data_IF_714345871373
#
_entry.id   IF_714345871373
#
_cell.length_a   1.000
_cell.length_b   1.000
_cell.length_c   1.000
_cell.angle_alpha   90.00
_cell.angle_beta   90.00
_cell.angle_gamma   90.00
#
_symmetry.space_group_name_H-M   'P 1'
#
loop_
_entity.id
_entity.type
_entity.pdbx_description
1 polymer ?
#
# COMPACT_ATOMS: atom_id res chain seq x y z
N UNK A 1 18.59 25.59 16.57
CA UNK A 1 19.22 24.71 17.89
C UNK A 1 19.00 23.63 16.72
N UNK A 2 19.61 22.87 17.06
CA UNK A 2 20.07 21.44 16.14
C UNK A 2 18.58 20.52 15.76
N UNK A 3 18.57 20.67 14.48
CA UNK A 3 16.99 19.72 14.09
C UNK A 3 17.56 18.27 14.16
N UNK A 4 17.03 17.29 14.52
CA UNK A 4 16.83 15.96 15.05
C UNK A 4 17.33 15.64 13.60
N UNK A 5 18.52 14.70 13.37
CA UNK A 5 18.75 13.81 12.27
C UNK A 5 17.81 13.11 11.42
N UNK A 6 16.94 13.32 10.51
CA UNK A 6 16.56 12.70 9.60
C UNK A 6 17.82 11.70 8.75
N UNK A 7 18.21 10.53 8.97
CA UNK A 7 19.27 9.55 8.57
C UNK A 7 19.04 10.29 7.05
N UNK A 8 20.20 10.57 6.20
CA UNK A 8 19.87 10.46 5.02
C UNK A 8 20.38 9.38 3.82
N UNK A 9 19.57 9.47 3.41
CA UNK A 9 18.82 7.74 3.02
C UNK A 9 20.03 7.09 1.78
N UNK A 10 20.83 8.27 0.89
CA UNK A 10 22.03 7.74 0.74
C UNK A 10 22.97 7.40 1.90
N UNK A 11 23.16 8.41 3.02
CA UNK A 11 24.06 7.42 4.16
C UNK A 11 23.75 6.13 4.20
N UNK A 12 22.29 5.65 4.02
CA UNK A 12 21.94 4.41 5.53
C UNK A 12 22.37 3.30 3.97
N UNK A 13 22.28 3.62 2.93
CA UNK A 13 22.39 2.44 1.49
C UNK A 13 23.55 2.92 1.44
N UNK A 14 25.04 3.89 1.75
CA UNK A 14 25.70 3.13 1.60
C UNK A 14 26.82 2.76 2.92
N UNK A 15 26.56 2.66 4.28
CA UNK A 15 26.42 1.77 4.83
C UNK A 15 26.22 0.55 4.86
N UNK A 16 25.00 0.30 4.35
CA UNK A 16 24.87 -1.12 3.91
C UNK A 16 25.63 -1.77 2.97
N UNK A 17 25.77 -0.91 2.06
CA UNK A 17 26.53 -1.29 0.62
C UNK A 17 28.31 -1.54 0.95
N UNK A 18 28.58 -0.95 1.96
CA UNK A 18 29.84 -1.33 2.65
C UNK A 18 30.27 -2.46 3.50
N UNK A 19 28.75 -2.93 3.97
CA UNK A 19 28.71 -3.74 4.84
C UNK A 19 28.87 -5.21 3.94
N UNK A 20 28.73 -5.14 2.63
CA UNK A 20 28.51 -5.86 1.78
C UNK A 20 29.63 -6.24 1.13
N UNK A 21 29.96 -7.76 0.98
CA UNK A 21 31.06 -8.39 -0.04
C UNK A 21 30.63 -9.52 -0.35
N UNK A 22 30.83 -9.78 -1.98
CA UNK A 22 30.54 -11.35 -2.19
C UNK A 22 32.16 -11.76 -2.43
N UNK A 23 32.24 -12.63 -1.96
CA UNK A 23 33.52 -13.87 -2.12
C UNK A 23 33.66 -14.10 -3.16
N UNK A 24 32.68 -15.10 -3.29
CA UNK A 24 32.73 -15.88 -4.39
C UNK A 24 31.34 -16.22 -4.93
N UNK A 25 30.81 -17.42 -6.43
CA UNK A 25 29.56 -17.19 -6.91
C UNK A 25 28.29 -18.62 -5.63
N UNK A 26 29.19 -18.63 -4.61
CA UNK A 26 28.92 -19.90 -3.53
C UNK A 26 28.73 -18.68 -2.02
N UNK A 27 29.16 -17.55 -2.22
CA UNK A 27 29.45 -17.14 -0.60
C UNK A 27 29.22 -15.39 -0.61
N UNK A 28 28.78 -14.99 0.36
CA UNK A 28 28.67 -13.61 0.50
C UNK A 28 28.94 -13.17 2.10
N UNK A 29 29.29 -11.83 2.37
CA UNK A 29 29.24 -11.33 3.83
C UNK A 29 28.16 -10.14 3.39
N UNK A 30 27.36 -10.18 4.90
CA UNK A 30 26.87 -8.87 5.50
C UNK A 30 26.94 -8.69 6.66
N UNK A 31 27.12 -7.87 6.79
CA UNK A 31 27.10 -6.62 8.35
C UNK A 31 27.73 -8.16 9.24
N UNK A 32 29.27 -8.43 8.72
CA UNK A 32 30.38 -9.36 9.07
C UNK A 32 29.80 -10.67 9.37
N UNK A 33 28.55 -11.29 9.05
CA UNK A 33 27.92 -12.35 8.97
C UNK A 33 28.73 -12.90 7.72
N UNK A 34 29.23 -14.22 7.54
CA UNK A 34 28.77 -15.04 6.16
C UNK A 34 27.92 -15.86 6.16
N UNK A 35 27.79 -15.92 5.10
CA UNK A 35 26.59 -16.67 4.01
C UNK A 35 27.07 -17.61 3.02
N UNK A 36 26.38 -18.73 3.50
CA UNK A 36 26.60 -20.05 2.02
C UNK A 36 25.41 -20.09 1.37
N UNK A 37 25.36 -19.99 0.00
CA UNK A 37 24.68 -20.19 -0.97
C UNK A 37 24.55 -21.68 -1.47
N UNK A 38 23.17 -22.18 -1.56
CA UNK A 38 23.18 -23.83 -1.77
C UNK A 38 23.15 -23.55 -3.58
N UNK A 39 23.99 -24.96 -3.87
CA UNK A 39 23.98 -25.19 -5.38
C UNK A 39 22.61 -24.60 -5.74
N UNK A 40 22.23 -24.14 -7.02
CA UNK A 40 21.13 -24.61 -7.95
C UNK A 40 20.36 -25.90 -7.88
N UNK A 41 19.23 -25.87 -7.73
CA UNK A 41 18.57 -27.14 -7.84
C UNK A 41 18.71 -27.79 -9.18
N UNK A 42 19.38 -28.87 -9.59
CA UNK A 42 19.34 -29.18 -10.63
C UNK A 42 17.98 -29.26 -11.67
N UNK A 43 17.65 -28.74 -12.53
CA UNK A 43 16.01 -28.73 -13.30
C UNK A 43 16.08 -30.80 -13.60
N UNK A 44 14.60 -31.04 -13.05
CA UNK A 44 14.66 -32.77 -13.37
C UNK A 44 15.01 -33.06 -14.93
N UNK A 45 15.54 -33.98 -15.11
CA UNK A 45 16.40 -34.30 -16.43
C UNK A 45 15.11 -34.46 -18.01
N UNK A 46 14.17 -33.71 -17.73
CA UNK A 46 12.89 -33.76 -19.13
C UNK A 46 12.72 -32.69 -18.93
N UNK A 47 13.58 -31.27 -18.87
CA UNK A 47 12.69 -29.85 -19.48
C UNK A 47 14.45 -29.42 -20.42
N UNK A 48 14.37 -29.09 -21.52
CA UNK A 48 15.23 -29.45 -22.64
C UNK A 48 16.40 -27.57 -22.57
N UNK A 49 17.33 -28.07 -22.88
CA UNK A 49 18.61 -27.29 -22.42
C UNK A 49 18.31 -25.96 -22.17
N UNK A 50 17.88 -25.10 -21.96
CA UNK A 50 17.96 -23.78 -21.26
C UNK A 50 19.38 -23.15 -21.10
N UNK A 51 19.39 -21.53 -21.56
CA UNK A 51 20.27 -20.52 -21.04
C UNK A 51 20.53 -20.88 -19.64
N UNK A 52 22.06 -20.38 -19.36
CA UNK A 52 22.59 -20.90 -18.21
C UNK A 52 22.30 -20.06 -17.11
N UNK A 53 21.69 -20.89 -16.59
CA UNK A 53 20.42 -20.32 -15.19
C UNK A 53 21.64 -19.25 -14.17
N UNK A 54 21.01 -18.16 -14.08
CA UNK A 54 21.84 -17.04 -13.18
C UNK A 54 22.29 -17.49 -12.02
N UNK A 55 23.19 -17.63 -11.61
CA UNK A 55 23.62 -18.46 -10.18
C UNK A 55 22.82 -17.92 -9.13
N UNK A 56 22.68 -18.59 -8.43
CA UNK A 56 21.43 -18.49 -7.34
C UNK A 56 21.52 -17.52 -6.34
N UNK A 57 22.95 -16.71 -6.39
CA UNK A 57 23.61 -15.64 -5.58
C UNK A 57 22.67 -14.61 -5.38
N UNK A 58 22.92 -13.64 -6.37
CA UNK A 58 21.77 -12.40 -6.50
C UNK A 58 20.02 -12.53 -5.53
N UNK A 59 19.60 -13.72 -5.97
CA UNK A 59 18.11 -14.49 -5.33
C UNK A 59 18.04 -14.54 -3.96
N UNK A 60 19.34 -15.56 -3.42
CA UNK A 60 19.75 -15.37 -1.73
C UNK A 60 20.16 -14.02 -1.27
N UNK A 61 20.89 -13.55 -1.71
CA UNK A 61 21.52 -11.89 -1.13
C UNK A 61 20.33 -11.24 -1.31
N UNK A 62 19.33 -11.20 -1.85
CA UNK A 62 18.42 -10.23 -2.31
C UNK A 62 17.49 -10.69 -1.15
N UNK A 63 16.95 -11.81 -0.63
CA UNK A 63 16.28 -12.39 0.63
C UNK A 63 17.31 -12.05 2.20
N UNK A 64 18.89 -12.52 1.62
CA UNK A 64 19.00 -11.86 3.08
C UNK A 64 19.07 -10.20 2.94
N UNK A 65 19.17 -9.44 2.26
CA UNK A 65 18.87 -8.26 2.26
C UNK A 65 17.59 -7.77 2.37
N UNK A 66 16.52 -8.70 2.53
CA UNK A 66 14.71 -8.49 2.77
C UNK A 66 15.24 -8.80 4.46
N UNK A 67 15.56 -9.44 4.80
CA UNK A 67 15.49 -10.88 6.51
C UNK A 67 16.06 -9.48 7.07
N UNK A 68 17.48 -9.21 6.93
CA UNK A 68 18.19 -8.54 7.88
C UNK A 68 18.37 -6.96 7.50
N UNK A 69 18.22 -5.94 6.76
CA UNK A 69 18.29 -4.91 6.45
C UNK A 69 17.09 -4.11 6.07
N UNK A 70 16.18 -4.52 4.87
CA UNK A 70 14.99 -3.99 4.51
C UNK A 70 13.51 -4.18 6.18
N UNK A 71 13.71 -5.68 6.29
CA UNK A 71 12.51 -5.72 7.41
C UNK A 71 12.77 -5.42 8.55
N UNK A 72 13.89 -5.18 9.02
CA UNK A 72 14.45 -4.78 10.66
C UNK A 72 15.89 -3.63 10.22
N UNK A 73 15.94 -3.33 10.98
CA UNK A 73 16.91 -2.23 11.43
C UNK A 73 18.25 -2.58 11.26
N UNK A 74 19.29 -2.11 10.21
CA UNK A 74 20.39 -3.12 10.10
C UNK A 74 20.89 -2.97 10.96
N UNK A 75 21.46 -3.44 11.93
CA UNK A 75 23.10 -3.38 12.55
C UNK A 75 23.83 -3.71 12.33
N UNK A 76 25.07 -3.62 12.28
CA UNK A 76 26.30 -4.56 12.47
C UNK A 76 27.23 -4.53 13.68
N UNK A 77 27.50 -5.66 14.02
CA UNK A 77 27.30 -7.19 12.94
C UNK A 77 25.75 -7.34 13.43
N UNK A 78 26.01 -8.73 12.34
CA UNK A 78 24.26 -9.14 12.15
C UNK A 78 24.73 -10.07 13.51
N UNK A 79 23.21 -10.77 14.09
CA UNK A 79 23.22 -11.85 15.05
C UNK A 79 23.63 -12.87 14.31
N UNK A 80 23.82 -14.24 14.97
CA UNK A 80 24.43 -15.17 14.64
C UNK A 80 23.44 -16.15 14.72
N UNK A 81 21.91 -16.01 15.21
CA UNK A 81 21.20 -16.58 14.81
C UNK A 81 20.37 -16.26 13.32
N UNK A 82 19.85 -17.15 13.22
CA UNK A 82 18.33 -16.69 11.55
C UNK A 82 17.04 -16.33 12.66
N UNK A 83 16.55 -15.24 12.19
CA UNK A 83 15.62 -14.77 12.68
C UNK A 83 14.20 -15.90 12.64
N UNK A 84 13.17 -16.02 13.26
CA UNK A 84 12.44 -17.49 13.43
C UNK A 84 11.88 -17.36 12.37
N UNK A 85 11.85 -18.29 11.44
CA UNK A 85 12.00 -18.82 10.11
C UNK A 85 10.55 -18.72 9.46
N UNK A 86 9.67 -19.05 10.70
CA UNK A 86 8.57 -19.16 10.73
C UNK A 86 7.29 -19.51 11.53
N UNK A 87 6.68 -18.75 11.73
CA UNK A 87 5.56 -19.14 13.13
C UNK A 87 4.34 -20.33 12.04
N UNK A 88 3.79 -20.66 12.99
CA UNK A 88 2.44 -20.98 12.87
C UNK A 88 1.22 -19.51 13.00
N UNK A 89 -0.06 -20.06 12.20
CA UNK A 89 -0.95 -18.96 12.01
C UNK A 89 -1.16 -19.04 13.48
N UNK A 90 -1.35 -17.52 14.27
CA UNK A 90 -2.45 -17.13 15.57
C UNK A 90 -3.66 -17.10 15.40
N UNK A 91 -4.37 -18.31 15.46
CA UNK A 91 -5.91 -18.25 14.87
C UNK A 91 -6.48 -17.38 16.24
N UNK A 92 -5.54 -17.41 17.57
CA UNK A 92 -6.38 -16.28 18.64
C UNK A 92 -5.77 -14.67 18.02
N UNK A 93 -4.91 -14.02 17.39
CA UNK A 93 -4.62 -12.84 16.98
C UNK A 93 -5.68 -12.41 15.94
N UNK A 94 -5.73 -13.89 14.89
CA UNK A 94 -6.77 -13.79 13.29
C UNK A 94 -8.21 -13.76 14.08
N UNK A 95 -8.83 -14.00 15.15
CA UNK A 95 -9.89 -13.86 15.65
C UNK A 95 -9.75 -12.14 16.85
N UNK A 96 -8.68 -11.88 16.93
CA UNK A 96 -8.74 -10.70 17.86
C UNK A 96 -8.36 -9.33 16.74
N UNK A 97 -8.02 -9.74 15.44
CA UNK A 97 -7.79 -8.79 14.51
C UNK A 97 -9.59 -8.83 13.30
N UNK A 98 -9.99 -9.47 13.07
CA UNK A 98 -11.24 -9.77 13.07
C UNK A 98 -12.39 -9.42 13.71
N UNK A 99 -12.42 -9.30 15.37
CA UNK A 99 -13.40 -8.45 15.95
C UNK A 99 -12.82 -7.11 16.21
N UNK A 100 -11.95 -6.55 16.39
CA UNK A 100 -11.47 -5.18 16.07
C UNK A 100 -12.05 -4.67 14.95
N UNK A 101 -12.01 -5.38 13.56
CA UNK A 101 -12.14 -4.33 12.11
C UNK A 101 -13.62 -4.28 12.18
N UNK A 102 -13.53 -2.63 12.02
CA UNK A 102 -15.14 -2.14 11.82
C UNK A 102 -15.88 -1.92 10.48
N UNK A 103 -15.38 -2.34 9.87
CA UNK A 103 -15.66 -2.80 8.22
C UNK A 103 -16.66 -3.79 8.43
N UNK A 104 -17.42 -3.48 7.38
CA UNK A 104 -18.80 -3.98 7.11
C UNK A 104 -18.57 -4.68 6.03
N UNK A 105 -19.47 -5.96 5.67
CA UNK A 105 -19.94 -6.58 4.32
C UNK A 105 -20.74 -5.90 3.47
N UNK A 106 -20.42 -5.74 2.44
CA UNK A 106 -21.25 -4.87 1.40
C UNK A 106 -21.79 -5.49 0.31
N UNK A 107 -22.97 -5.41 -0.16
CA UNK A 107 -23.71 -6.28 -1.50
C UNK A 107 -24.03 -4.38 -1.84
N UNK A 108 -23.71 -4.64 -3.25
CA UNK A 108 -23.75 -3.48 -4.71
C UNK A 108 -24.85 -3.93 -5.83
N UNK A 109 -26.27 -3.42 -5.53
CA UNK A 109 -26.90 -3.30 -6.74
C UNK A 109 -27.06 -2.52 -7.92
N UNK A 110 -27.46 -3.37 -8.63
CA UNK A 110 -27.80 -2.29 -10.15
C UNK A 110 -26.29 -2.47 -11.46
N UNK A 111 -25.67 -3.14 -10.81
CA UNK A 111 -24.81 -3.95 -12.52
C UNK A 111 -25.44 -4.52 -13.13
N UNK A 112 -24.82 -4.80 -14.67
CA UNK A 112 -25.62 -5.34 -15.15
C UNK A 112 -24.03 -6.10 -16.31
N UNK A 113 -24.40 -7.22 -16.33
CA UNK A 113 -23.34 -8.16 -17.47
C UNK A 113 -23.07 -7.50 -18.37
N UNK A 114 -21.66 -6.64 -19.06
CA UNK A 114 -22.14 -6.26 -20.49
C UNK A 114 -20.80 -7.66 -21.69
N UNK A 115 -19.95 -8.54 -20.47
CA UNK A 115 -19.48 -8.93 -21.30
C UNK A 115 -19.11 -10.07 -20.30
N UNK A 116 -19.11 -11.01 -20.95
CA UNK A 116 -18.08 -12.78 -20.47
C UNK A 116 -16.82 -13.16 -20.78
N UNK A 117 -16.01 -13.19 -19.80
CA UNK A 117 -15.07 -13.63 -20.75
C UNK A 117 -14.86 -15.34 -20.63
N UNK A 118 -13.77 -16.00 -20.99
CA UNK A 118 -13.42 -17.57 -21.21
C UNK A 118 -13.47 -18.38 -19.57
N UNK A 119 -12.47 -17.26 -18.77
CA UNK A 119 -12.00 -17.93 -17.41
C UNK A 119 -13.22 -17.85 -16.86
N UNK A 120 -14.29 -17.08 -17.08
CA UNK A 120 -15.74 -17.03 -16.45
C UNK A 120 -15.48 -15.80 -15.45
N UNK A 121 -14.67 -15.08 -15.71
CA UNK A 121 -14.58 -13.15 -15.43
C UNK A 121 -15.83 -12.73 -16.19
N UNK A 122 -16.05 -11.87 -15.77
CA UNK A 122 -17.24 -10.77 -16.11
C UNK A 122 -16.65 -9.22 -16.15
N UNK A 123 -16.95 -8.29 -17.27
CA UNK A 123 -17.28 -7.50 -17.04
C UNK A 123 -18.76 -6.63 -16.59
N UNK A 124 -18.49 -5.95 -15.83
CA UNK A 124 -19.95 -5.10 -15.57
C UNK A 124 -20.31 -3.87 -15.44
N UNK A 125 -21.22 -3.28 -15.41
CA UNK A 125 -21.64 -1.84 -15.89
C UNK A 125 -22.63 -1.69 -14.54
N UNK A 126 -22.29 -0.04 -14.18
CA UNK A 126 -23.69 0.54 -13.21
C UNK A 126 -23.43 1.95 -13.25
N UNK A 127 -24.15 3.03 -13.79
CA UNK A 127 -24.68 4.40 -13.67
C UNK A 127 -22.78 5.11 -14.08
N UNK A 128 -22.34 4.21 -15.43
CA UNK A 128 -20.92 4.95 -15.71
C UNK A 128 -19.52 4.27 -15.75
N UNK A 129 -19.77 3.19 -14.42
CA UNK A 129 -18.94 2.76 -14.23
C UNK A 129 -18.70 1.70 -15.09
N UNK A 130 -17.33 0.97 -14.72
CA UNK A 130 -17.12 -0.23 -15.52
C UNK A 130 -16.02 -1.10 -14.53
N UNK A 131 -16.50 -2.19 -14.19
CA UNK A 131 -15.99 -3.11 -13.58
C UNK A 131 -15.73 -4.48 -13.76
N UNK A 132 -14.43 -5.27 -13.87
CA UNK A 132 -14.04 -6.87 -14.37
C UNK A 132 -14.00 -7.17 -13.03
N UNK A 133 -14.67 -8.28 -13.13
CA UNK A 133 -14.90 -9.12 -11.26
C UNK A 133 -14.78 -10.70 -11.84
N UNK A 134 -14.16 -10.95 -11.15
CA UNK A 134 -13.89 -12.59 -11.00
C UNK A 134 -15.24 -13.28 -10.14
N UNK A 135 -14.94 -14.88 -10.30
CA UNK A 135 -16.49 -15.76 -9.69
C UNK A 135 -16.22 -15.47 -8.34
N UNK A 136 -17.27 -15.42 -7.73
CA UNK A 136 -17.25 -15.44 -5.96
C UNK A 136 -17.19 -13.88 -6.33
N UNK A 137 -16.80 -13.00 -6.67
CA UNK A 137 -17.41 -11.32 -6.52
C UNK A 137 -18.98 -10.97 -6.75
N UNK A 138 -19.82 -11.42 -7.14
CA UNK A 138 -21.25 -11.52 -7.78
C UNK A 138 -21.95 -12.91 -7.71
N UNK A 139 -23.09 -11.70 -7.48
CA UNK A 139 -24.62 -13.09 -7.46
C UNK A 139 -25.10 -12.69 -8.90
N UNK A 140 -25.61 -13.70 -9.59
CA UNK A 140 -26.60 -13.51 -10.75
C UNK A 140 -28.26 -13.20 -10.41
N UNK A 141 -29.01 -12.41 -10.49
CA UNK A 141 -30.01 -12.35 -9.96
C UNK A 141 -31.51 -13.50 -10.66
N UNK A 142 -30.51 -13.80 -11.64
CA UNK A 142 -30.94 -14.94 -12.47
C UNK A 142 -31.99 -16.32 -11.68
N UNK A 143 -31.44 -16.71 -10.67
CA UNK A 143 -31.21 -17.64 -9.60
C UNK A 143 -29.80 -18.29 -9.65
N UNK A 144 -29.88 -19.31 -8.36
CA UNK A 144 -28.66 -20.80 -8.98
C UNK A 144 -28.74 -21.54 -10.01
N UNK A 145 -27.35 -21.55 -10.54
CA UNK A 145 -27.21 -22.47 -11.97
C UNK A 145 -27.13 -21.78 -13.05
N UNK A 146 -27.63 -20.64 -12.97
CA UNK A 146 -28.17 -19.84 -14.15
C UNK A 146 -26.49 -19.55 -14.63
N UNK A 147 -26.18 -19.74 -16.25
CA UNK A 147 -25.15 -18.93 -16.32
C UNK A 147 -24.54 -17.54 -16.78
N UNK A 148 -23.94 -17.00 -16.47
CA UNK A 148 -23.58 -15.50 -16.44
C UNK A 148 -23.65 -15.28 -18.11
N UNK A 149 -24.22 -14.15 -18.74
CA UNK A 149 -24.56 -13.36 -19.89
C UNK A 149 -24.88 -12.36 -19.82
N UNK A 150 -24.21 -11.51 -20.94
CA UNK A 150 -24.39 -10.40 -21.10
C UNK A 150 -26.35 -9.66 -21.23
N UNK A 151 -26.41 -8.44 -20.42
CA UNK A 151 -27.82 -8.00 -19.73
C UNK A 151 -28.26 -9.16 -19.09
N UNK A 152 -27.56 -9.85 -18.34
CA UNK A 152 -27.99 -10.63 -17.01
C UNK A 152 -27.84 -8.92 -15.22
N UNK A 153 -28.39 -8.71 -14.49
CA UNK A 153 -28.03 -8.11 -13.44
C UNK A 153 -27.63 -9.05 -12.43
N UNK A 154 -26.60 -8.27 -11.69
CA UNK A 154 -26.03 -8.72 -11.03
C UNK A 154 -25.78 -7.92 -9.95
N UNK A 155 -25.75 -8.16 -8.29
CA UNK A 155 -25.26 -8.06 -7.38
C UNK A 155 -23.72 -8.21 -7.39
N UNK A 156 -22.76 -7.15 -7.04
CA UNK A 156 -21.29 -7.43 -6.66
C UNK A 156 -21.32 -7.67 -4.74
N UNK A 157 -20.41 -8.20 -4.72
CA UNK A 157 -20.12 -8.88 -2.68
C UNK A 157 -19.12 -8.37 -2.68
N UNK A 158 -18.46 -7.16 -2.07
CA UNK A 158 -16.97 -6.53 -0.81
C UNK A 158 -17.53 -7.44 0.16
N UNK A 159 -16.03 -8.16 0.22
CA UNK A 159 -15.94 -8.56 1.86
C UNK A 159 -15.16 -7.61 2.85
N UNK A 160 -15.71 -7.60 4.08
CA UNK A 160 -14.43 -7.11 4.71
C UNK A 160 -13.19 -7.30 5.17
N UNK A 161 -13.16 -8.40 4.70
CA UNK A 161 -12.10 -9.10 5.21
C UNK A 161 -11.48 -10.28 4.36
N UNK A 162 -10.04 -10.79 4.91
CA UNK A 162 -10.23 -12.33 4.08
C UNK A 162 -8.77 -12.78 5.04
N UNK A 163 -9.30 -13.99 5.36
CA UNK A 163 -8.00 -14.64 6.21
C UNK A 163 -7.07 -15.64 5.43
N UNK A 164 -7.40 -16.15 3.68
CA UNK A 164 -7.13 -16.84 2.66
C UNK A 164 -6.39 -16.43 1.77
N UNK A 165 -6.54 -14.94 1.67
CA UNK A 165 -6.01 -14.23 0.21
C UNK A 165 -4.57 -14.40 0.30
N UNK A 166 -3.76 -14.47 1.36
CA UNK A 166 -2.34 -14.69 1.31
C UNK A 166 -2.26 -15.71 2.93
N UNK A 167 -1.64 -17.14 2.64
CA UNK A 167 -0.82 -17.53 3.96
C UNK A 167 0.38 -16.39 4.41
N UNK A 168 -0.03 -16.52 5.88
CA UNK A 168 0.30 -16.10 7.04
C UNK A 168 -0.03 -14.36 7.17
N UNK A 169 -1.28 -13.72 6.09
CA UNK A 169 -1.64 -12.08 6.65
C UNK A 169 -3.36 -12.52 7.12
N UNK A 170 -3.83 -11.50 7.59
CA UNK A 170 -4.91 -10.95 7.40
C UNK A 170 -5.49 -9.75 6.80
N UNK A 171 -6.08 -9.84 6.20
CA UNK A 171 -6.28 -8.69 5.55
C UNK A 171 -8.19 -7.82 5.74
N UNK A 172 -8.12 -7.17 5.90
CA UNK A 172 -9.63 -5.78 5.93
C UNK A 172 -9.46 -5.16 4.59
N UNK A 173 -10.98 -4.76 4.09
CA UNK A 173 -11.02 -4.08 2.86
C UNK A 173 -11.60 -2.74 3.28
N UNK A 174 -11.05 -1.60 2.53
CA UNK A 174 -12.26 -0.67 2.54
C UNK A 174 -14.12 -0.75 2.03
N UNK A 175 -14.81 -0.19 2.41
CA UNK A 175 -16.65 -0.29 2.23
C UNK A 175 -16.67 0.32 1.12
N UNK A 176 -15.52 1.04 0.82
CA UNK A 176 -15.72 1.78 -0.76
C UNK A 176 -14.74 1.01 -1.67
N UNK A 177 -15.39 0.45 -2.51
CA UNK A 177 -14.16 0.14 -3.54
C UNK A 177 -13.11 0.35 -4.46
N UNK A 178 -12.48 0.10 -4.57
CA UNK A 178 -10.95 0.28 -5.68
C UNK A 178 -11.47 0.86 -6.86
N UNK A 179 -11.16 1.61 -6.88
CA UNK A 179 -11.31 2.27 -8.51
C UNK A 179 -9.87 2.56 -9.08
N UNK A 180 -10.29 3.46 -10.46
CA UNK A 180 -9.06 3.22 -11.65
C UNK A 180 -7.73 4.48 -11.08
N UNK A 181 -7.97 4.80 -9.78
CA UNK A 181 -7.00 5.87 -9.16
C UNK A 181 -5.73 4.86 -8.49
N UNK A 182 -6.46 3.68 -8.49
CA UNK A 182 -5.14 2.60 -7.72
C UNK A 182 -4.00 2.31 -9.00
N UNK A 183 -4.57 2.73 -10.57
CA UNK A 183 -3.41 2.48 -11.23
C UNK A 183 -3.23 3.24 -11.85
N UNK A 184 -3.04 4.35 -11.40
CA UNK A 184 -2.29 5.97 -11.22
C UNK A 184 -1.20 6.13 -10.21
N UNK A 185 -1.38 5.34 -9.27
CA UNK A 185 -0.42 4.99 -7.71
C UNK A 185 -0.78 4.71 -7.04
N UNK A 186 -0.32 3.93 -6.31
CA UNK A 186 -0.38 3.30 -4.83
C UNK A 186 0.65 3.16 -4.28
N UNK A 187 0.20 4.09 -3.27
CA UNK A 187 1.04 4.28 -1.96
C UNK A 187 0.65 2.98 -0.80
N UNK A 188 1.80 3.27 -0.28
CA UNK A 188 1.60 1.56 0.85
C UNK A 188 2.65 2.25 2.43
N UNK A 189 1.62 2.67 3.41
CA UNK A 189 2.22 2.98 4.81
C UNK A 189 2.38 1.56 5.60
N UNK A 190 3.57 1.21 6.26
CA UNK A 190 4.20 0.09 6.55
C UNK A 190 4.10 0.67 8.46
N UNK A 191 3.91 -0.59 8.99
CA UNK A 191 3.49 -0.04 10.38
C UNK A 191 3.99 -1.20 11.30
N UNK A 192 5.30 -0.58 11.94
CA UNK A 192 6.11 -1.16 13.08
C UNK A 192 5.33 -1.79 14.56
N UNK A 193 4.10 -2.22 14.57
CA UNK A 193 2.95 -2.43 15.71
C UNK A 193 3.49 -3.91 16.15
N UNK A 194 3.07 -3.83 17.34
CA UNK A 194 3.08 -4.99 18.20
C UNK A 194 2.33 -6.05 17.93
N UNK A 195 2.09 -7.08 18.17
CA UNK A 195 0.92 -7.97 18.20
C UNK A 195 0.00 -7.64 19.08
N UNK A 196 0.01 -7.22 20.15
CA UNK A 196 -0.87 -6.41 21.00
C UNK A 196 -2.03 -5.23 20.06
N UNK A 197 -0.90 -4.38 19.55
CA UNK A 197 -1.25 -3.25 19.02
C UNK A 197 -2.13 -3.51 17.87
N UNK A 198 -1.87 -4.72 17.21
CA UNK A 198 -2.39 -4.82 15.66
C UNK A 198 -3.83 -4.57 15.80
N UNK A 199 -4.65 -5.37 16.53
CA UNK A 199 -6.02 -5.36 16.67
C UNK A 199 -6.37 -3.99 16.74
N UNK A 200 -5.92 -3.00 17.74
CA UNK A 200 -6.42 -1.69 17.86
C UNK A 200 -6.24 -1.04 16.43
N UNK A 201 -4.94 -1.13 15.53
CA UNK A 201 -4.36 -0.46 14.47
C UNK A 201 -5.44 -1.02 13.48
N UNK A 202 -6.09 -1.82 13.53
CA UNK A 202 -6.79 -2.59 12.62
C UNK A 202 -8.63 -1.60 12.95
N UNK A 203 -8.86 -1.41 14.24
CA UNK A 203 -10.31 -1.04 14.62
C UNK A 203 -10.17 0.02 14.32
N UNK A 204 -8.65 1.32 14.19
CA UNK A 204 -8.81 2.65 13.90
C UNK A 204 -8.79 2.93 12.98
N UNK A 205 -7.61 2.37 11.90
CA UNK A 205 -7.80 2.55 10.41
C UNK A 205 -8.96 2.30 10.25
N UNK A 206 -9.75 1.20 10.31
CA UNK A 206 -10.89 0.63 9.54
C UNK A 206 -12.36 1.24 9.58
N UNK A 207 -12.30 2.15 11.00
CA UNK A 207 -13.34 2.73 11.31
C UNK A 207 -13.07 4.18 10.70
N UNK A 208 -11.91 4.89 10.36
CA UNK A 208 -11.67 6.10 10.46
C UNK A 208 -11.50 6.27 8.62
N UNK A 209 -10.93 5.60 8.09
CA UNK A 209 -11.01 5.24 6.65
C UNK A 209 -12.45 5.21 5.95
N UNK A 210 -12.91 4.20 6.78
CA UNK A 210 -14.20 3.99 5.73
C UNK A 210 -15.40 5.25 6.35
N UNK A 211 -15.25 6.20 7.48
CA UNK A 211 -16.11 7.26 7.67
C UNK A 211 -15.59 8.07 6.76
N UNK A 212 -14.38 8.41 6.31
CA UNK A 212 -13.82 9.56 5.49
C UNK A 212 -14.09 8.74 3.38
N UNK A 213 -14.32 7.31 3.86
CA UNK A 213 -15.08 6.76 2.21
C UNK A 213 -13.33 6.42 1.74
N UNK A 214 -12.59 6.15 2.21
CA UNK A 214 -11.01 6.27 1.42
C UNK A 214 -10.95 4.71 1.34
N UNK A 215 -10.72 4.43 -0.18
CA UNK A 215 -10.57 3.16 -0.50
C UNK A 215 -9.05 2.34 -0.16
N UNK A 216 -9.52 1.51 0.98
CA UNK A 216 -8.07 0.87 1.16
C UNK A 216 -7.88 -0.60 1.37
N UNK A 217 -6.96 -1.23 1.11
CA UNK A 217 -6.50 -2.82 2.28
C UNK A 217 -5.27 -2.25 2.97
N UNK A 218 -5.55 -3.55 3.85
CA UNK A 218 -5.33 -3.31 5.04
C UNK A 218 -4.89 -5.08 4.92
N UNK A 219 -3.07 -5.07 5.48
CA UNK A 219 -2.62 -6.36 5.38
C UNK A 219 -1.71 -6.92 6.65
N UNK A 220 -1.96 -7.49 7.52
CA UNK A 220 -1.43 -7.42 8.96
C UNK A 220 -1.21 -9.20 9.28
N UNK A 221 0.37 -9.15 9.18
CA UNK A 221 1.35 -10.44 9.78
C UNK A 221 0.07 -10.82 11.02
N UNK A 222 -0.31 -12.64 10.79
CA UNK A 222 -0.35 -13.60 11.95
C UNK A 222 -0.10 -14.46 12.28
N UNK A 223 1.58 -14.27 12.08
CA UNK A 223 2.75 -14.99 12.59
C UNK A 223 3.26 -14.51 13.60
N UNK A 224 3.06 -14.48 15.07
CA UNK A 224 3.63 -13.83 16.14
C UNK A 224 5.31 -13.78 15.65
N UNK A 225 6.17 -14.46 15.47
CA UNK A 225 7.15 -14.45 15.15
C UNK A 225 7.80 -13.66 13.87
N UNK A 226 6.98 -12.95 13.23
CA UNK A 226 6.86 -11.60 12.43
C UNK A 226 6.84 -10.25 12.87
N UNK A 227 6.67 -10.05 14.17
CA UNK A 227 6.78 -8.76 14.91
C UNK A 227 8.20 -8.37 15.37
N UNK A 228 9.09 -8.92 15.28
CA UNK A 228 10.28 -8.17 15.17
C UNK A 228 10.68 -7.18 13.60
N UNK A 229 9.56 -7.58 12.72
CA UNK A 229 9.60 -6.70 11.59
C UNK A 229 9.03 -5.27 11.88
N UNK A 230 9.59 -4.74 11.09
CA UNK A 230 8.80 -2.95 11.00
C UNK A 230 8.05 -3.18 9.63
N UNK A 231 7.60 -3.62 9.15
CA UNK A 231 7.05 -4.24 7.82
C UNK A 231 5.72 -5.07 8.34
N UNK A 232 5.12 -5.22 9.58
CA UNK A 232 4.48 -6.42 9.57
C UNK A 232 2.38 -5.98 9.60
N UNK A 233 2.10 -4.66 9.51
CA UNK A 233 1.22 -4.47 9.16
C UNK A 233 1.33 -3.37 7.82
N UNK A 234 0.76 -3.30 6.49
CA UNK A 234 0.59 -2.58 5.30
C UNK A 234 -0.60 -2.34 5.08
N UNK A 235 -0.79 -0.89 4.86
CA UNK A 235 -2.24 -0.03 4.54
C UNK A 235 -1.88 0.21 3.10
N UNK A 236 -2.71 -0.27 1.79
CA UNK A 236 -2.59 0.41 0.71
C UNK A 236 -3.63 0.85 0.56
N UNK A 237 -3.26 2.08 -0.30
CA UNK A 237 -4.10 2.96 -0.87
C UNK A 237 -4.10 3.77 -1.84
N UNK A 238 -4.55 4.36 -3.06
CA UNK A 238 -4.58 5.31 -4.13
C UNK A 238 -3.95 6.60 -3.44
N UNK A 239 -2.37 6.76 -4.18
CA UNK A 239 -1.70 7.53 -3.90
C UNK A 239 -2.29 9.34 -3.70
N UNK A 240 -3.01 9.48 -4.59
CA UNK A 240 -4.12 10.40 -4.28
C UNK A 240 -4.57 10.70 -3.12
N UNK A 241 -5.28 9.99 -2.28
CA UNK A 241 -5.64 9.77 -0.93
C UNK A 241 -4.64 9.58 0.48
N UNK A 242 -3.52 10.09 0.05
CA UNK A 242 -2.42 10.31 1.27
C UNK A 242 -2.63 11.52 1.57
N UNK A 243 -2.88 12.38 1.26
CA UNK A 243 -3.14 13.38 2.27
C UNK A 243 -4.25 13.37 3.37
N UNK A 244 -5.65 12.80 2.29
CA UNK A 244 -6.48 12.53 3.53
C UNK A 244 -5.82 11.66 4.82
N UNK A 245 -5.13 10.52 4.29
CA UNK A 245 -4.42 9.71 5.64
C UNK A 245 -3.39 10.21 6.50
N UNK A 246 -3.29 11.12 5.51
CA UNK A 246 -2.17 12.25 6.23
C UNK A 246 -2.70 12.67 7.55
N UNK A 247 -3.71 12.77 7.35
CA UNK A 247 -4.81 13.66 8.26
C UNK A 247 -5.18 12.92 8.99
N UNK A 248 -5.77 11.95 8.97
CA UNK A 248 -6.02 10.81 9.65
C UNK A 248 -4.96 10.05 10.10
N UNK A 249 -4.12 10.25 10.05
CA UNK A 249 -2.77 9.56 10.67
C UNK A 249 -2.45 10.33 11.89
N UNK A 250 -2.43 11.86 11.99
CA UNK A 250 -2.26 12.48 13.03
C UNK A 250 -3.42 12.43 13.96
N UNK A 251 -4.70 12.39 13.74
CA UNK A 251 -5.80 12.15 14.82
C UNK A 251 -5.56 10.44 15.58
N UNK A 252 -5.48 9.15 14.82
CA UNK A 252 -5.21 7.86 15.20
C UNK A 252 -3.35 7.23 15.89
N UNK A 253 -2.43 8.04 15.03
CA UNK A 253 -1.02 7.85 15.49
C UNK A 253 -0.61 8.15 17.55
N UNK A 254 -1.07 9.22 18.13
CA UNK A 254 -1.19 9.21 19.51
C UNK A 254 -1.60 7.86 20.20
N UNK A 255 -2.93 7.06 19.53
CA UNK A 255 -3.64 6.19 20.63
C UNK A 255 -2.87 4.93 20.22
N UNK A 256 -1.94 5.08 18.51
CA UNK A 256 -1.30 4.02 18.60
C UNK A 256 0.00 4.10 19.14
N UNK A 257 0.99 5.39 19.23
CA UNK A 257 1.89 5.23 19.78
C UNK A 257 2.45 4.10 21.11
N UNK A 258 2.21 3.93 22.07
CA UNK A 258 2.29 2.85 23.12
C UNK A 258 2.85 1.28 22.17
N UNK A 259 2.11 1.00 21.01
CA UNK A 259 2.58 -0.42 20.67
C UNK A 259 3.40 -0.24 19.12
N UNK A 260 3.73 1.19 18.82
CA UNK A 260 4.67 1.23 17.87
C UNK A 260 6.18 1.57 18.26
N UNK A 261 6.95 0.75 17.68
CA UNK A 261 8.25 0.85 17.56
C UNK A 261 8.99 2.14 16.76
N UNK A 262 9.78 2.35 17.20
CA UNK A 262 10.37 3.72 16.44
C UNK A 262 10.43 3.35 15.27
N UNK A 263 11.12 2.51 14.56
CA UNK A 263 11.94 2.45 13.21
C UNK A 263 10.81 2.03 11.86
N UNK A 264 11.67 2.47 11.00
CA UNK A 264 10.78 1.66 9.65
C UNK A 264 11.63 1.14 8.67
N UNK A 265 11.23 0.43 7.94
CA UNK A 265 11.65 -0.19 6.75
C UNK A 265 12.51 0.55 5.73
N UNK A 266 13.74 0.20 5.52
CA UNK A 266 15.08 0.98 5.00
C UNK A 266 14.94 1.59 4.26
N UNK A 267 13.69 2.01 3.08
CA UNK A 267 13.93 2.48 2.07
C UNK A 267 12.82 3.09 2.22
N UNK A 268 11.68 3.29 3.23
CA UNK A 268 10.35 3.57 3.74
C UNK A 268 10.72 5.36 4.06
N UNK A 269 9.88 6.51 3.38
CA UNK A 269 10.14 7.63 4.19
C UNK A 269 9.40 7.50 5.53
N UNK A 270 9.81 7.59 6.77
CA UNK A 270 9.98 8.12 8.13
C UNK A 270 8.55 9.59 8.13
N UNK A 271 7.59 9.00 8.01
CA UNK A 271 6.63 10.25 8.43
C UNK A 271 5.67 9.93 10.16
N UNK A 272 5.80 8.89 10.65
CA UNK A 272 6.02 8.98 11.97
C UNK A 272 6.95 8.06 12.42
N UNK A 273 6.60 8.14 14.09
CA UNK A 273 7.66 7.23 14.44
C UNK A 273 6.71 5.78 14.30
N UNK A 274 7.20 4.96 13.79
CA UNK A 274 6.96 3.29 14.31
C UNK A 274 6.31 3.43 12.34
N UNK A 275 5.70 4.48 11.38
CA UNK A 275 5.21 4.64 10.07
C UNK A 275 5.45 5.00 9.13
N UNK A 276 6.43 4.16 8.20
CA UNK A 276 6.95 4.82 6.85
C UNK A 276 6.26 4.50 5.73
N UNK A 277 6.35 4.89 4.74
CA UNK A 277 5.81 5.30 3.61
C UNK A 277 6.67 5.45 2.73
N UNK A 278 6.12 4.10 1.15
CA UNK A 278 6.62 4.03 0.18
C UNK A 278 5.31 3.86 -1.26
N UNK A 279 5.98 4.30 -2.49
CA UNK A 279 5.42 4.35 -3.54
C UNK A 279 5.46 2.25 -4.12
N UNK A 280 4.73 1.92 -4.29
CA UNK A 280 4.38 0.47 -5.04
C UNK A 280 5.05 0.47 -6.45
N UNK A 281 5.76 -0.59 -6.69
CA UNK A 281 6.70 -0.68 -7.81
C UNK A 281 5.98 -0.57 -9.06
N UNK A 282 4.74 -0.89 -9.13
CA UNK A 282 3.70 -1.42 -10.15
C UNK A 282 4.13 -2.50 -10.98
N UNK A 283 4.98 -3.31 -10.70
CA UNK A 283 5.58 -4.35 -11.50
C UNK A 283 5.18 -5.57 -10.99
N UNK A 284 4.55 -5.84 -9.96
CA UNK A 284 4.19 -6.72 -9.16
C UNK A 284 4.73 -7.68 -7.92
N UNK A 285 5.72 -6.78 -7.83
CA UNK A 285 6.57 -6.98 -6.87
C UNK A 285 6.37 -6.47 -5.28
N UNK A 286 6.69 -6.80 -4.47
CA UNK A 286 6.72 -6.06 -3.36
C UNK A 286 7.48 -5.19 -2.84
N UNK A 287 7.49 -4.15 -2.67
CA UNK A 287 8.67 -2.87 -2.71
C UNK A 287 9.88 -3.24 -2.14
N UNK A 288 9.98 -4.07 -1.03
CA UNK A 288 11.20 -4.25 -0.32
C UNK A 288 11.83 -5.41 -1.46
N UNK A 289 11.13 -6.04 -1.79
CA UNK A 289 11.61 -7.39 -2.49
C UNK A 289 12.48 -6.51 -4.02
N UNK A 290 11.48 -5.94 -4.27
CA UNK A 290 12.22 -5.01 -5.60
C UNK A 290 13.40 -4.07 -5.23
N UNK A 291 13.72 -3.04 -4.22
CA UNK A 291 14.62 -2.60 -3.85
C UNK A 291 15.79 -3.30 -3.28
N UNK A 292 15.47 -4.70 -2.73
CA UNK A 292 16.62 -5.97 -2.36
C UNK A 292 16.85 -6.67 -3.66
N UNK A 293 16.05 -6.73 -4.24
CA UNK A 293 16.49 -7.35 -5.85
C UNK A 293 17.91 -6.19 -6.67
N UNK A 294 17.08 -4.88 -6.72
CA UNK A 294 17.80 -4.54 -7.47
C UNK A 294 19.54 -4.03 -6.52
N UNK A 295 19.87 -4.01 -5.29
CA UNK A 295 20.61 -3.99 -4.57
C UNK A 295 21.44 -5.38 -5.01
N UNK A 296 20.83 -6.10 -4.68
CA UNK A 296 21.97 -7.75 -5.10
C UNK A 296 21.95 -7.90 -6.07
N UNK A 297 21.75 -7.04 -7.13
CA UNK A 297 21.93 -7.16 -8.71
C UNK A 297 23.22 -6.24 -8.71
N UNK A 298 23.45 -5.34 -8.54
CA UNK A 298 24.24 -4.43 -8.53
C UNK A 298 25.70 -5.27 -7.64
N UNK A 299 25.50 -5.48 -6.45
CA UNK A 299 26.49 -6.11 -5.74
C UNK A 299 27.00 -7.30 -6.84
N UNK A 300 26.31 -8.05 -7.01
CA UNK A 300 26.70 -9.05 -8.37
C UNK A 300 27.15 -8.58 -9.30
N UNK A 301 26.59 -7.35 -9.94
CA UNK A 301 27.24 -6.91 -10.94
C UNK A 301 28.78 -6.39 -11.21
N UNK A 302 28.90 -5.56 -10.06
CA UNK A 302 30.04 -5.24 -9.50
C UNK A 302 31.11 -6.30 -9.02
N UNK A 303 31.10 -7.64 -8.48
CA UNK A 303 31.46 -8.84 -8.39
C UNK A 303 32.16 -9.32 -9.47
N UNK A 304 31.63 -9.14 -10.36
CA UNK A 304 31.87 -9.68 -11.73
C UNK A 304 33.08 -9.15 -12.31
N UNK A 305 32.54 -7.56 -12.11
CA UNK A 305 33.69 -6.69 -13.18
C UNK A 305 35.01 -6.51 -12.31
N UNK A 306 34.69 -7.19 -10.61
CA UNK A 306 36.13 -7.73 -9.99
C UNK A 306 36.47 -6.27 -9.35
N UNK A 307 35.52 -5.14 -9.05
CA UNK A 307 35.55 -3.88 -8.30
C UNK A 307 33.95 -4.02 -7.37
N UNK A 308 34.21 -3.82 -5.91
CA UNK A 308 33.62 -4.01 -4.98
C UNK A 308 33.77 -3.12 -4.02
N UNK A 309 34.54 -2.12 -4.41
CA UNK A 309 34.77 -0.79 -3.31
C UNK A 309 33.61 -0.30 -3.34
N UNK A 310 33.16 0.33 -1.74
CA UNK A 310 32.18 1.11 -1.57
C UNK A 310 31.38 1.98 -2.44
N UNK A 311 31.92 2.82 -2.73
CA UNK A 311 32.07 4.02 -3.64
C UNK A 311 31.69 3.56 -5.27
N UNK A 312 31.95 2.60 -5.88
CA UNK A 312 31.86 2.30 -7.21
C UNK A 312 29.97 1.11 -6.62
N UNK A 313 29.93 0.40 -5.92
CA UNK A 313 28.78 -0.17 -5.22
C UNK A 313 27.56 0.91 -5.58
N UNK A 314 28.30 2.40 -4.69
CA UNK A 314 27.36 3.22 -4.51
C UNK A 314 26.70 3.67 -5.60
N UNK A 315 27.71 4.14 -6.34
CA UNK A 315 27.63 4.55 -8.24
C UNK A 315 26.66 3.26 -9.07
N UNK A 316 27.36 2.65 -8.68
CA UNK A 316 26.39 1.46 -9.46
C UNK A 316 24.55 1.11 -9.22
N UNK A 317 24.83 1.51 -7.42
CA UNK A 317 23.43 1.46 -7.19
C UNK A 317 22.66 2.76 -7.75
N UNK A 318 23.07 3.86 -7.65
CA UNK A 318 21.95 4.87 -7.83
C UNK A 318 21.76 4.74 -9.32
N UNK A 319 22.66 4.17 -10.00
CA UNK A 319 22.19 3.83 -11.52
C UNK A 319 21.68 2.88 -11.85
N UNK A 320 21.43 1.74 -11.36
CA UNK A 320 20.40 0.48 -11.32
C UNK A 320 19.09 0.74 -10.55
N UNK A 321 19.26 1.70 -9.57
CA UNK A 321 17.83 2.12 -8.83
C UNK A 321 16.83 3.21 -10.09
N UNK A 322 17.73 4.13 -10.72
CA UNK A 322 17.42 5.00 -11.57
C UNK A 322 17.09 4.35 -12.65
N UNK A 323 17.66 3.39 -13.62
CA UNK A 323 16.87 2.71 -14.48
C UNK A 323 15.88 1.57 -14.02
N UNK A 324 15.67 0.57 -13.17
CA UNK A 324 14.53 0.52 -12.36
C UNK A 324 13.44 1.43 -11.99
N UNK A 325 13.57 2.55 -12.42
CA UNK A 325 12.07 3.40 -12.52
C UNK A 325 12.34 3.87 -10.80
N UNK A 326 13.22 3.67 -10.14
CA UNK A 326 13.08 4.42 -8.42
C UNK A 326 13.64 5.83 -8.54
N UNK A 327 13.24 6.63 -7.56
CA UNK A 327 14.23 8.16 -7.45
C UNK A 327 15.23 7.76 -6.28
N UNK A 328 16.59 7.45 -6.89
CA UNK A 328 17.84 6.93 -6.13
C UNK A 328 17.94 8.38 -4.65
N UNK A 329 17.33 9.72 -4.71
CA UNK A 329 18.09 10.41 -3.38
C UNK A 329 16.61 10.17 -2.83
N UNK A 330 15.30 9.94 -3.67
CA UNK A 330 14.40 9.49 -2.29
C UNK A 330 13.64 8.18 -2.90
N UNK A 331 14.54 7.50 -2.45
CA UNK A 331 14.14 5.31 -2.66
C UNK A 331 12.73 5.14 -2.10
N UNK A 332 11.50 5.53 -1.69
CA UNK A 332 10.26 6.16 -1.09
C UNK A 332 9.70 5.95 -2.56
N UNK A 333 10.00 6.99 -3.65
CA UNK A 333 9.54 7.12 -4.88
C UNK A 333 9.54 6.40 -6.17
N UNK A 334 8.83 6.43 -6.81
CA UNK A 334 8.82 6.09 -7.94
C UNK A 334 9.44 7.20 -8.89
N UNK A 335 10.34 7.13 -10.01
CA UNK A 335 11.12 7.96 -10.88
C UNK A 335 10.15 8.69 -11.49
N UNK A 336 9.87 10.25 -11.42
CA UNK A 336 9.20 11.36 -11.86
C UNK A 336 7.72 11.61 -10.87
N UNK A 337 7.84 10.87 -10.11
CA UNK A 337 6.83 10.88 -9.19
C UNK A 337 6.68 12.31 -8.43
N UNK A 338 5.84 12.90 -8.17
CA UNK A 338 5.22 13.82 -7.14
C UNK A 338 5.35 13.68 -5.93
N UNK A 339 6.35 14.33 -5.01
CA UNK A 339 6.30 14.02 -3.40
C UNK A 339 5.16 14.93 -2.35
N UNK A 340 4.26 13.17 -2.74
CA UNK A 340 3.08 14.18 -1.88
C UNK A 340 2.88 13.84 -0.51
N UNK A 341 4.26 12.73 0.09
CA UNK A 341 4.04 12.37 1.44
C UNK A 341 5.09 13.41 2.61
N UNK A 342 4.81 14.54 2.15
CA UNK A 342 5.26 16.00 3.03
C UNK A 342 4.95 15.33 4.28
N UNK A 343 6.45 15.66 5.35
CA UNK A 343 6.42 15.42 6.69
C UNK A 343 5.28 15.95 7.61
N UNK A 344 4.43 15.29 8.20
CA UNK A 344 3.30 16.01 9.11
C UNK A 344 4.05 16.41 9.98
N UNK A 345 3.62 18.00 10.21
CA UNK A 345 4.11 18.54 10.99
C UNK A 345 3.86 18.43 12.16
N UNK A 346 5.00 18.64 13.69
CA UNK A 346 4.53 17.71 15.26
C UNK A 346 3.43 17.72 15.01
N UNK A 347 3.48 15.88 15.55
CA UNK A 347 2.10 15.15 15.87
C UNK A 347 1.19 16.00 17.28
N UNK A 348 2.43 16.83 17.86
CA UNK A 348 2.28 17.56 19.49
C UNK A 348 0.77 18.65 19.34
N UNK A 349 0.26 19.16 17.96
CA UNK A 349 -0.64 20.09 17.89
C UNK A 349 -1.92 18.90 18.05
N UNK A 350 -2.92 19.11 19.60
CA UNK A 350 -4.35 18.98 19.59
C UNK A 350 -5.16 19.66 18.98
N UNK A 351 -5.66 19.08 17.82
CA UNK A 351 -6.94 19.49 17.26
C UNK A 351 -8.14 18.58 18.16
N UNK A 352 -8.86 19.82 19.12
CA UNK A 352 -9.86 18.87 19.72
C UNK A 352 -10.83 18.44 19.01
N UNK A 353 -10.98 17.21 19.32
CA UNK A 353 -12.29 16.59 18.52
C UNK A 353 -13.16 17.14 18.60
N UNK A 354 -14.08 17.66 17.94
CA UNK A 354 -15.47 18.30 18.12
C UNK A 354 -16.36 17.43 18.91
N UNK A 355 -16.80 18.55 19.64
CA UNK A 355 -17.81 18.13 21.06
C UNK A 355 -18.87 16.87 20.52
N UNK A 356 -19.28 15.98 20.45
CA UNK A 356 -20.22 14.72 19.96
C UNK A 356 -21.40 15.69 20.07
N UNK A 357 -22.17 15.84 18.98
CA UNK A 357 -23.66 16.19 18.57
C UNK A 357 -24.38 15.42 18.66
N UNK A 358 -25.49 15.14 19.53
CA UNK A 358 -26.27 14.56 20.03
C UNK A 358 -26.89 13.53 18.80
N UNK A 359 -26.93 12.84 19.09
CA UNK A 359 -27.54 11.85 18.10
C UNK A 359 -29.25 12.11 17.73
N UNK A 360 -29.43 12.63 16.31
CA UNK A 360 -30.81 12.56 16.04
C UNK A 360 -31.28 11.20 16.22
N UNK A 361 -33.13 11.46 17.03
CA UNK A 361 -33.96 10.23 16.58
C UNK A 361 -35.09 10.63 15.01
N UNK A 362 -35.32 9.28 14.50
CA UNK A 362 -35.65 8.76 13.84
C UNK A 362 -35.21 8.96 12.25
N UNK A 363 -36.06 10.22 11.21
CA UNK A 363 -35.75 10.04 9.69
C UNK A 363 -34.46 11.14 10.01
N UNK A 364 -34.53 12.18 10.76
CA UNK A 364 -33.40 13.05 10.49
C UNK A 364 -32.12 12.35 10.86
N UNK A 365 -31.58 11.50 11.80
CA UNK A 365 -30.69 10.92 11.55
C UNK A 365 -30.15 10.10 9.85
N UNK A 366 -31.02 9.65 9.46
CA UNK A 366 -30.96 9.35 8.00
C UNK A 366 -29.96 10.35 7.01
N UNK A 367 -30.92 11.56 7.14
CA UNK A 367 -30.58 12.60 6.51
C UNK A 367 -29.54 13.24 6.83
N UNK A 368 -29.36 13.13 8.61
CA UNK A 368 -27.82 13.87 8.60
C UNK A 368 -26.24 12.76 8.30
N UNK A 369 -26.78 11.56 8.80
CA UNK A 369 -25.42 10.24 8.34
C UNK A 369 -25.43 10.53 6.39
N UNK A 370 -26.77 11.29 5.99
CA UNK A 370 -26.37 10.96 4.22
C UNK A 370 -25.77 12.20 4.07
N UNK A 371 -25.88 12.74 4.55
CA UNK A 371 -25.45 14.35 4.54
C UNK A 371 -23.88 14.25 4.75
N UNK A 372 -23.61 13.85 5.85
CA UNK A 372 -22.06 13.80 6.37
C UNK A 372 -21.45 12.65 5.31
N UNK A 373 -21.58 11.73 4.93
CA UNK A 373 -21.53 11.20 3.70
C UNK A 373 -21.05 11.62 2.72
N UNK A 374 -21.94 12.44 2.34
CA UNK A 374 -21.30 13.30 1.06
C UNK A 374 -20.80 14.14 1.23
N UNK A 375 -21.14 14.78 2.52
CA UNK A 375 -19.75 16.21 2.59
C UNK A 375 -18.18 15.49 3.07
N UNK A 376 -18.17 14.25 3.54
CA UNK A 376 -16.97 13.42 3.50
C UNK A 376 -16.02 13.02 2.01
N UNK A 377 -17.10 12.41 1.13
CA UNK A 377 -16.95 12.20 -0.15
C UNK A 377 -16.49 13.07 -0.77
N UNK A 378 -17.21 14.40 -0.60
CA UNK A 378 -16.65 15.56 -1.82
C UNK A 378 -15.21 15.82 -0.93
N UNK A 379 -15.11 16.22 -0.09
CA UNK A 379 -13.66 16.25 1.11
C UNK A 379 -12.63 15.84 0.08
N UNK A 380 -12.99 13.93 0.16
CA UNK A 380 -12.13 13.08 -0.31
C UNK A 380 -11.76 13.24 -1.75
N UNK A 381 -12.82 13.67 -2.19
CA UNK A 381 -12.61 13.55 -3.88
C UNK A 381 -12.21 14.81 -4.17
N UNK A 382 -11.52 15.87 -3.48
CA UNK A 382 -11.13 17.19 -3.81
C UNK A 382 -9.72 16.97 -4.25
N UNK A 383 -8.98 17.89 -5.34
CA UNK A 383 -8.04 18.04 -5.52
C UNK A 383 -7.89 19.38 -5.10
N UNK A 384 -6.24 19.02 -3.98
CA UNK A 384 -5.87 20.01 -2.96
C UNK A 384 -4.54 20.94 -4.05
N UNK A 385 -4.01 21.86 -4.10
CA UNK A 385 -3.21 22.79 -4.08
C UNK A 385 -2.83 23.93 -3.51
N UNK A 386 -2.24 23.53 -2.63
CA UNK A 386 -1.49 24.70 -0.74
C UNK A 386 -3.07 24.85 -0.51
N UNK A 387 -3.83 26.33 -0.13
CA UNK A 387 -4.93 26.13 0.65
C UNK A 387 -6.33 26.45 -0.54
N UNK A 388 -5.72 26.15 -1.58
CA UNK A 388 -7.23 25.92 -2.48
C UNK A 388 -7.19 24.35 -3.28
N UNK A 389 -8.60 24.06 -2.99
CA UNK A 389 -9.31 23.42 -4.14
C UNK A 389 -10.25 22.77 -5.39
N UNK A 390 -10.21 22.10 -5.84
CA UNK A 390 -11.53 21.40 -6.57
C UNK A 390 -11.62 20.31 -7.41
N UNK A 391 -12.63 20.31 -8.24
CA UNK A 391 -13.42 18.98 -7.96
C UNK A 391 -13.52 18.64 -9.63
N UNK A 392 -13.01 17.43 -10.60
CA UNK A 392 -13.08 17.07 -11.67
C UNK A 392 -14.50 15.98 -11.99
N UNK A 393 -15.13 16.34 -12.68
CA UNK A 393 -16.61 15.33 -12.86
C UNK A 393 -17.06 15.64 -14.81
N UNK A 394 -17.76 15.24 -14.42
CA UNK A 394 -18.73 14.90 -15.57
C UNK A 394 -19.73 16.64 -16.45
N UNK A 395 -19.11 16.94 -17.16
CA UNK A 395 -20.11 18.58 -17.73
C UNK A 395 -20.56 18.15 -19.32
N UNK A 396 -21.53 18.29 -19.44
CA UNK A 396 -21.78 18.43 -20.95
C UNK A 396 -21.74 19.73 -21.10
N UNK A 397 -20.82 19.50 -22.65
CA UNK A 397 -19.79 20.90 -23.28
C UNK A 397 -20.31 21.21 -24.89
N UNK A 398 -20.51 21.86 -25.50
CA UNK A 398 -20.80 22.08 -27.11
C UNK A 398 -19.52 21.80 -27.55
N UNK A 399 -18.82 21.12 -28.13
CA UNK A 399 -17.64 20.99 -28.75
C UNK A 399 -18.03 20.78 -30.20
N UNK A 400 -17.16 21.97 -31.25
CA UNK A 400 -17.45 22.14 -32.00
C UNK A 400 -19.51 22.14 -32.39
N UNK A 401 -19.98 22.45 -31.97
CA UNK A 401 -21.66 22.95 -32.50
C UNK A 401 -22.09 21.29 -31.90
N UNK A 402 -21.79 20.25 -31.40
CA UNK A 402 -22.13 19.04 -30.85
C UNK A 402 -21.82 18.87 -28.95
N UNK A 403 -23.14 18.76 -28.63
CA UNK A 403 -23.22 18.66 -26.79
C UNK A 403 -22.42 17.53 -27.01
N UNK A 404 -21.41 17.49 -25.75
CA UNK A 404 -20.33 16.15 -25.57
C UNK A 404 -19.92 15.50 -23.99
N UNK A 405 -20.71 14.99 -23.32
CA UNK A 405 -20.28 14.41 -22.15
C UNK A 405 -18.36 14.88 -22.10
N UNK A 406 -18.18 15.55 -21.21
CA UNK A 406 -16.15 16.09 -20.83
C UNK A 406 -16.14 15.86 -19.51
N UNK A 407 -15.27 15.09 -19.43
CA UNK A 407 -14.40 15.45 -18.24
C UNK A 407 -13.58 16.97 -17.65
N UNK A 408 -14.15 18.11 -17.06
CA UNK A 408 -13.17 18.64 -16.41
C UNK A 408 -13.65 19.99 -15.04
N UNK A 409 -12.49 20.47 -15.11
CA UNK A 409 -12.69 20.73 -13.78
C UNK A 409 -13.93 21.96 -13.78
N UNK A 410 -14.96 21.98 -12.00
CA UNK A 410 -15.64 22.41 -12.00
C UNK A 410 -15.48 23.99 -11.99
N UNK A 411 -16.38 24.74 -12.83
CA UNK A 411 -16.47 26.14 -12.88
C UNK A 411 -17.19 26.98 -11.35
N UNK A 412 -17.41 28.14 -11.10
CA UNK A 412 -17.90 28.53 -9.49
C UNK A 412 -19.24 28.62 -9.65
N UNK A 413 -20.12 28.40 -10.60
CA UNK A 413 -21.30 28.21 -10.79
C UNK A 413 -22.16 27.54 -9.35
N UNK A 414 -23.39 28.20 -9.01
CA UNK A 414 -24.00 27.34 -8.02
C UNK A 414 -25.05 25.84 -8.42
N UNK A 415 -25.42 25.97 -9.98
CA UNK A 415 -26.18 24.95 -9.96
C UNK A 415 -24.99 23.23 -10.25
N UNK A 416 -24.05 23.56 -10.78
CA UNK A 416 -23.15 22.72 -11.52
C UNK A 416 -21.46 22.92 -10.84
N UNK A 417 -21.21 23.33 -9.93
CA UNK A 417 -19.79 23.84 -9.84
C UNK A 417 -19.29 24.35 -8.25
N UNK A 418 -18.00 24.51 -7.80
CA UNK A 418 -17.66 24.84 -6.69
C UNK A 418 -18.52 25.76 -6.31
N UNK A 419 -19.60 27.05 -6.14
CA UNK A 419 -20.08 27.66 -5.11
C UNK A 419 -21.15 26.62 -4.65
N UNK A 420 -21.98 25.46 -5.52
CA UNK A 420 -23.10 24.35 -5.13
C UNK A 420 -22.29 23.61 -4.37
N UNK A 421 -21.09 23.25 -4.19
CA UNK A 421 -20.34 22.53 -3.40
C UNK A 421 -20.25 22.89 -1.77
N UNK A 422 -19.53 24.67 -2.08
CA UNK A 422 -18.90 25.39 -0.84
C UNK A 422 -20.69 25.69 0.02
N UNK A 423 -21.80 25.53 -0.67
CA UNK A 423 -23.10 26.20 0.30
C UNK A 423 -23.35 24.59 0.45
N UNK A 424 -23.33 23.21 0.14
CA UNK A 424 -23.21 22.01 0.99
C UNK A 424 -22.41 22.01 2.11
N UNK A 425 -21.03 22.21 1.70
CA UNK A 425 -20.22 21.97 3.00
C UNK A 425 -20.28 23.08 4.38
N UNK A 426 -20.93 24.33 3.80
CA UNK A 426 -21.09 25.40 4.77
C UNK A 426 -22.20 24.80 5.98
#
# INVERSE_FOLDING_TARGET
MSGSGVNDPRSALADLLAAIRIESPQAFHLGGRRFTVPPAATPDAGAGAGTPEKPPLPAYLAGALYRWAYSRPFRAPLPTGDPPATGTVDEALVAELSAANAGRDRWEEGWTITQVHSAGQVTAQRRGATRTLQPGQFLSKDGPGARPRSGTPIVLFYPRESTSLQAGFYYSFGEVPEDDSFGFGLARAYWNVSAEGAPRLVGLLTRRLNRFQVPFRLKVAVLRGEYERTDVAVLYLAKRFFPVFGDLLRDVHPELRPFLGEEVPLFALPVAPGVGVAEDPGNGESFGQHRCRVLSETCWSCFVAGDQRPEVLLAEAVRQLAAAGTDPDRPWLNAGSLDVYAPLPDLETETPAPAAVPVPEGDRCIFLETAAALGARLCRDALWATDRCNWIGFSMESLDGRWRQTVRAYGPDLYNGTSGIGLFLA
#
